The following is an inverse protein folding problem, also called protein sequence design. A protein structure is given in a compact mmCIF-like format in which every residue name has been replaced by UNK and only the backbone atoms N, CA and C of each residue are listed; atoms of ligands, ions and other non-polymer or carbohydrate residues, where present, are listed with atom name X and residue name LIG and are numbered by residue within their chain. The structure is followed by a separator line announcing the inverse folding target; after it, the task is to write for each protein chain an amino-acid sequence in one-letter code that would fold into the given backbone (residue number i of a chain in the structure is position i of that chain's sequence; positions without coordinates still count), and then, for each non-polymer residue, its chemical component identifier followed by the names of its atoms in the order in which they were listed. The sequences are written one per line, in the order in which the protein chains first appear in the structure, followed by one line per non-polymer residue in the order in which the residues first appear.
data_IF_213651897158
#
_entry.id   IF_213651897158
#
_cell.length_a   1.000
_cell.length_b   1.000
_cell.length_c   1.000
_cell.angle_alpha   90.00
_cell.angle_beta   90.00
_cell.angle_gamma   90.00
#
_symmetry.space_group_name_H-M   'P 1'
#
loop_
_entity.id
_entity.type
_entity.pdbx_description
1 polymer ?
#
# COMPACT_ATOMS: atom_id res chain seq x y z
N UNK A 1 3.85 9.21 21.31
CA UNK A 1 5.28 8.88 21.48
C UNK A 1 5.97 8.33 20.83
N UNK A 2 6.08 6.86 20.78
CA UNK A 2 6.72 6.00 20.60
C UNK A 2 6.84 5.58 18.89
N UNK A 3 6.18 6.05 18.05
CA UNK A 3 6.14 6.58 16.55
C UNK A 3 7.07 7.70 16.37
N UNK A 4 6.70 9.16 16.78
CA UNK A 4 7.45 9.81 16.74
C UNK A 4 9.26 9.76 16.62
N UNK A 5 9.26 9.04 17.57
CA UNK A 5 10.37 8.90 17.42
C UNK A 5 11.11 7.77 16.22
N UNK A 6 10.70 6.54 16.38
CA UNK A 6 11.01 5.80 15.02
C UNK A 6 10.66 7.02 14.11
N UNK A 7 10.32 8.00 13.78
CA UNK A 7 10.48 8.68 12.62
C UNK A 7 11.69 9.48 12.62
N UNK A 8 11.90 10.08 13.92
CA UNK A 8 13.32 10.88 13.93
C UNK A 8 14.04 9.98 14.19
N UNK A 9 14.63 8.60 14.43
CA UNK A 9 15.57 7.70 14.03
C UNK A 9 15.30 7.67 12.58
N UNK A 10 14.81 7.74 11.93
CA UNK A 10 14.59 6.92 10.28
C UNK A 10 15.20 8.34 9.60
N UNK A 11 14.67 9.41 10.02
CA UNK A 11 15.40 10.77 9.79
C UNK A 11 16.84 10.99 9.84
N UNK A 12 16.82 10.56 10.70
CA UNK A 12 18.48 10.80 11.29
C UNK A 12 20.03 9.47 10.24
N UNK A 13 19.02 8.20 10.33
CA UNK A 13 20.01 7.79 9.25
C UNK A 13 19.32 7.69 7.88
N UNK A 14 18.58 8.30 7.08
CA UNK A 14 18.01 8.31 5.83
C UNK A 14 17.22 7.23 5.13
N UNK A 15 16.54 6.85 6.13
CA UNK A 15 16.00 5.44 5.86
C UNK A 15 14.37 5.73 5.40
N UNK A 16 13.99 5.10 4.42
CA UNK A 16 12.71 5.06 4.25
C UNK A 16 11.23 4.00 5.50
N UNK A 17 10.29 4.89 5.98
CA UNK A 17 9.38 4.20 6.54
C UNK A 17 8.30 3.59 6.05
N UNK A 18 8.27 2.23 6.66
CA UNK A 18 6.73 1.54 6.51
C UNK A 18 5.65 1.47 7.85
N UNK A 19 4.46 2.51 7.85
CA UNK A 19 3.64 2.68 8.92
C UNK A 19 2.63 1.49 8.66
N UNK A 20 2.41 0.78 9.74
CA UNK A 20 1.39 0.07 9.72
C UNK A 20 0.18 0.59 10.50
N UNK A 21 -0.97 0.89 9.84
CA UNK A 21 -1.41 1.78 10.79
C UNK A 21 -3.03 0.97 10.26
N UNK A 22 -3.79 0.41 11.57
CA UNK A 22 -4.70 -0.03 12.08
C UNK A 22 -5.92 0.71 13.14
N UNK A 23 -6.71 1.17 12.22
CA UNK A 23 -7.82 1.84 13.02
C UNK A 23 -7.54 2.96 13.88
N UNK A 24 -6.10 3.55 13.12
CA UNK A 24 -5.77 4.87 14.30
C UNK A 24 -5.16 5.94 13.08
N UNK A 25 -5.98 5.95 12.04
CA UNK A 25 -5.78 6.74 10.58
C UNK A 25 -5.72 8.10 10.81
N UNK A 26 -6.25 8.79 11.93
CA UNK A 26 -6.07 10.65 12.27
C UNK A 26 -4.82 10.53 13.02
N UNK A 27 -4.56 9.45 14.00
CA UNK A 27 -3.29 9.68 14.99
C UNK A 27 -2.09 9.66 14.52
N UNK A 28 -2.08 8.46 13.71
CA UNK A 28 -1.23 8.40 12.70
C UNK A 28 -0.66 9.14 11.79
N UNK A 29 -1.69 9.86 10.71
CA UNK A 29 -1.31 10.85 10.10
C UNK A 29 -1.24 12.19 10.69
N UNK A 30 -1.63 12.81 11.99
CA UNK A 30 -1.14 13.81 12.69
C UNK A 30 0.22 14.02 13.48
N UNK A 31 0.34 12.41 13.28
CA UNK A 31 2.12 12.75 13.36
C UNK A 31 2.91 12.97 12.04
N UNK A 32 2.44 12.03 11.31
CA UNK A 32 3.35 11.62 10.12
C UNK A 32 3.85 13.00 9.34
N UNK A 33 2.39 14.15 9.23
CA UNK A 33 2.66 15.32 8.54
C UNK A 33 3.60 16.31 8.86
N UNK A 34 4.36 15.63 10.02
CA UNK A 34 5.59 16.95 10.52
C UNK A 34 6.71 15.92 9.94
N UNK A 35 6.31 14.88 9.37
CA UNK A 35 7.91 14.17 8.60
C UNK A 35 7.41 14.03 7.26
N UNK A 36 7.26 15.29 6.13
CA UNK A 36 7.13 15.16 4.71
C UNK A 36 8.25 15.08 4.09
N UNK A 37 9.24 15.22 4.86
CA UNK A 37 10.62 15.44 4.21
C UNK A 37 11.43 13.67 4.21
N UNK A 38 10.53 12.58 5.20
CA UNK A 38 10.51 11.17 4.69
C UNK A 38 9.71 10.74 3.81
N UNK A 39 10.97 9.53 2.70
CA UNK A 39 10.14 8.20 2.20
C UNK A 39 9.59 7.81 2.80
N UNK A 40 7.85 7.57 3.04
CA UNK A 40 7.06 6.86 3.79
C UNK A 40 5.80 6.03 2.69
N UNK A 41 5.30 4.86 2.93
CA UNK A 41 4.45 3.95 2.79
C UNK A 41 3.38 3.43 3.83
N UNK A 42 2.41 3.91 3.68
CA UNK A 42 1.49 3.22 4.55
C UNK A 42 0.67 1.87 3.67
N UNK A 43 1.45 0.94 4.95
CA UNK A 43 1.20 -0.36 4.46
C UNK A 43 -0.45 -1.10 4.74
N UNK A 44 -0.55 -1.82 3.55
CA UNK A 44 -1.98 -2.30 4.00
C UNK A 44 -3.09 -1.29 3.89
N UNK A 45 -3.22 -0.45 3.25
CA UNK A 45 -4.23 1.02 3.46
C UNK A 45 -5.41 0.97 3.77
N UNK A 46 -6.10 1.22 4.57
CA UNK A 46 -7.74 0.76 4.75
C UNK A 46 -8.00 1.74 4.95
N UNK A 47 -7.73 2.96 4.68
CA UNK A 47 -8.22 4.33 5.00
C UNK A 47 -9.56 4.84 4.15
N UNK A 48 -9.71 6.33 3.83
CA UNK A 48 -10.48 6.70 3.23
C UNK A 48 -9.80 7.53 1.68
N UNK A 49 -10.35 7.69 1.05
CA UNK A 49 -10.16 8.11 -0.49
C UNK A 49 -9.73 9.56 0.21
N UNK A 50 -9.95 10.46 1.12
CA UNK A 50 -9.97 12.08 1.43
C UNK A 50 -8.46 11.46 2.06
N UNK A 51 -8.51 10.97 3.51
CA UNK A 51 -6.93 10.40 3.90
C UNK A 51 -5.80 10.03 2.81
N UNK A 52 -6.07 9.73 1.94
CA UNK A 52 -5.49 9.20 0.99
C UNK A 52 -4.48 9.98 0.33
N UNK A 53 -5.37 10.84 -0.20
CA UNK A 53 -4.90 12.64 -1.02
C UNK A 53 -3.90 12.98 -0.15
N UNK A 54 -4.58 13.28 0.94
CA UNK A 54 -3.77 13.95 2.06
C UNK A 54 -2.20 13.45 2.16
N UNK A 55 -2.18 12.06 2.40
CA UNK A 55 -0.81 11.36 2.34
C UNK A 55 -0.22 11.47 0.90
N UNK A 56 -0.65 11.49 0.07
CA UNK A 56 0.18 11.68 -1.35
C UNK A 56 0.77 13.03 -1.53
N UNK A 57 -0.02 14.02 -0.73
CA UNK A 57 0.32 15.69 -0.88
C UNK A 57 1.57 15.81 -0.07
N UNK A 58 2.15 14.38 1.12
CA UNK A 58 3.30 14.86 1.65
C UNK A 58 3.98 14.13 1.00
N UNK A 59 4.10 13.48 -0.33
CA UNK A 59 5.07 12.70 -1.11
C UNK A 59 5.24 11.12 -0.99
N UNK A 60 4.04 10.53 0.15
CA UNK A 60 4.05 9.24 0.68
C UNK A 60 3.51 8.41 -0.41
N UNK A 61 3.48 7.01 -0.54
CA UNK A 61 2.93 5.90 -1.10
C UNK A 61 1.59 5.17 -0.21
N UNK A 62 1.00 4.51 -0.80
CA UNK A 62 0.04 3.82 -0.06
C UNK A 62 0.18 2.51 -0.83
N UNK A 63 0.41 1.13 -0.14
CA UNK A 63 0.03 -0.31 -0.75
C UNK A 63 -1.34 -1.02 -0.01
N UNK A 64 -1.25 -1.86 -1.63
CA UNK A 64 -2.53 -2.40 -1.47
C UNK A 64 -2.09 -4.19 -0.93
N UNK A 65 -3.05 -4.89 -0.63
CA UNK A 65 -2.47 -6.10 -0.50
C UNK A 65 -3.98 -7.53 -1.04
N UNK A 66 -4.06 -8.38 -1.24
CA UNK A 66 -5.19 -9.76 -1.52
C UNK A 66 -6.11 -9.06 -1.01
N UNK A 67 -6.70 -8.12 0.30
CA UNK A 67 -7.52 -8.35 0.55
C UNK A 67 -8.62 -7.09 -0.41
N UNK A 68 -8.04 -6.53 -1.25
CA UNK A 68 -8.60 -5.71 -2.55
C UNK A 68 -9.41 -6.67 -3.41
N UNK A 69 -8.63 -7.34 -3.60
CA UNK A 69 -9.44 -8.72 -4.59
C UNK A 69 -11.00 -9.01 -3.87
N UNK A 70 -11.26 -9.26 -2.47
CA UNK A 70 -12.40 -9.67 -1.64
C UNK A 70 -13.68 -9.02 -1.49
N UNK A 71 -14.87 -9.50 -2.37
CA UNK A 71 -15.94 -8.81 -3.05
C UNK A 71 -16.33 -7.30 -2.45
N UNK A 72 -16.41 -7.39 -1.45
CA UNK A 72 -17.09 -6.17 -0.72
C UNK A 72 -15.31 -4.61 -0.72
N UNK A 73 -14.68 -4.81 -1.29
CA UNK A 73 -13.74 -4.06 -1.29
C UNK A 73 -14.26 -2.71 -1.56
N UNK A 74 -15.36 -2.10 -2.15
CA UNK A 74 -15.52 -1.01 -2.71
C UNK A 74 -14.49 0.16 -2.22
N UNK A 75 -14.41 0.88 -1.06
CA UNK A 75 -13.76 1.50 -0.27
C UNK A 75 -12.20 1.75 -0.75
N UNK A 76 -11.43 0.51 -0.92
CA UNK A 76 -10.30 -0.15 -1.40
C UNK A 76 -10.28 0.74 -3.48
N UNK A 77 -11.10 -0.09 -3.66
CA UNK A 77 -11.61 0.47 -5.06
C UNK A 77 -11.51 1.91 -5.22
N UNK A 78 -12.38 2.76 -4.37
CA UNK A 78 -12.33 4.68 -4.75
C UNK A 78 -11.17 4.97 -4.18
N UNK A 79 -10.59 4.43 -3.38
CA UNK A 79 -8.97 4.92 -2.79
C UNK A 79 -8.02 4.48 -4.83
N UNK A 80 -8.15 3.42 -5.03
CA UNK A 80 -7.17 2.81 -6.26
C UNK A 80 -7.70 3.89 -7.29
N UNK A 81 -8.74 3.82 -7.90
CA UNK A 81 -9.40 4.95 -8.66
C UNK A 81 -9.12 6.40 -8.92
N UNK A 82 -8.54 6.51 -7.31
CA UNK A 82 -8.56 8.23 -7.48
C UNK A 82 -7.18 8.88 -7.00
N UNK A 83 -6.43 7.72 -7.13
CA UNK A 83 -5.11 8.26 -6.58
C UNK A 83 -3.89 7.83 -7.93
N UNK A 84 -2.87 8.74 -8.13
CA UNK A 84 -2.09 8.78 -9.31
C UNK A 84 -1.21 7.47 -8.93
N UNK A 85 -1.00 7.37 -10.08
CA UNK A 85 -0.07 5.62 -9.70
C UNK A 85 1.06 5.46 -9.05
N UNK A 86 1.71 6.95 -9.72
CA UNK A 86 3.25 6.83 -9.30
C UNK A 86 3.25 6.84 -7.89
N UNK A 87 2.23 6.41 -6.89
CA UNK A 87 2.06 6.52 -5.28
C UNK A 87 1.50 5.40 -5.11
N UNK A 88 0.89 4.11 -5.54
CA UNK A 88 0.69 3.08 -5.35
C UNK A 88 1.89 2.02 -5.39
N UNK A 89 1.97 1.41 -4.43
CA UNK A 89 2.67 0.14 -4.49
C UNK A 89 1.72 -1.34 -4.36
N UNK A 90 2.65 -2.44 -4.45
CA UNK A 90 1.37 -3.83 -4.24
C UNK A 90 2.55 -4.46 -3.22
N UNK A 91 1.73 -5.40 -3.00
CA UNK A 91 2.55 -6.20 -1.07
C UNK A 91 1.63 -7.51 -0.97
N UNK A 92 1.70 -8.55 -0.34
CA UNK A 92 1.43 -9.65 -0.10
C UNK A 92 0.69 -9.45 1.53
N UNK A 93 1.28 -8.96 2.65
CA UNK A 93 1.07 -9.15 3.92
C UNK A 93 1.47 -10.96 4.32
N UNK A 94 2.18 -11.57 3.35
CA UNK A 94 1.93 -12.70 3.64
C UNK A 94 3.16 -13.39 5.10
N UNK A 95 2.51 -14.46 5.59
CA UNK A 95 1.19 -15.80 5.16
C UNK A 95 -0.13 -15.46 5.03
N UNK A 96 -0.66 -14.18 5.47
CA UNK A 96 -2.09 -13.68 5.73
C UNK A 96 -2.49 -13.19 4.43
N UNK A 97 -3.98 -12.21 4.46
CA UNK A 97 -4.33 -11.86 3.85
C UNK A 97 -4.86 -12.32 1.75
N UNK A 98 -4.34 -13.70 1.86
CA UNK A 98 -4.87 -14.48 0.78
C UNK A 98 -5.96 -13.96 -0.45
N UNK A 99 -5.39 -13.64 -1.45
CA UNK A 99 -6.36 -13.08 -2.45
C UNK A 99 -6.91 -13.98 -2.36
N UNK A 100 -8.48 -13.80 -3.52
CA UNK A 100 -9.25 -14.42 -4.27
C UNK A 100 -8.72 -14.38 -5.58
N UNK A 101 -9.17 -15.63 -6.42
CA UNK A 101 -9.49 -17.00 -5.50
C UNK A 101 -9.20 -17.81 -4.85
N UNK A 102 -7.93 -17.78 -4.82
CA UNK A 102 -6.75 -18.80 -3.50
C UNK A 102 -7.37 -19.14 -2.07
N UNK A 103 -7.75 -17.66 -1.72
CA UNK A 103 -9.06 -17.26 -0.50
C UNK A 103 -9.47 -18.44 0.02
N UNK A 104 -10.81 -18.85 -1.18
CA UNK A 104 -11.91 -19.37 -1.69
C UNK A 104 -11.73 -20.76 -2.11
N UNK A 105 -10.53 -21.35 -2.11
CA UNK A 105 -10.37 -22.57 -2.76
C UNK A 105 -10.30 -23.49 -1.38
N UNK A 106 -10.66 -25.22 -1.72
CA UNK A 106 -10.45 -25.89 -0.71
C UNK A 106 -9.36 -25.89 0.15
N UNK A 107 -8.78 -26.20 0.84
CA UNK A 107 -7.72 -26.16 1.83
C UNK A 107 -7.14 -25.38 2.42
N UNK A 108 -8.03 -24.21 2.16
CA UNK A 108 -6.94 -22.39 2.94
C UNK A 108 -5.63 -22.52 2.39
N UNK A 109 -5.85 -21.92 0.97
CA UNK A 109 -4.31 -21.68 0.63
C UNK A 109 -3.37 -20.61 1.73
N UNK A 110 -2.52 -20.75 2.16
CA UNK A 110 -1.49 -19.81 2.99
C UNK A 110 -0.87 -18.60 1.95
N UNK A 111 -1.29 -17.89 2.19
CA UNK A 111 -0.50 -16.47 1.15
C UNK A 111 0.70 -16.62 1.12
N UNK A 112 0.96 -16.24 0.15
CA UNK A 112 2.94 -16.39 -0.46
C UNK A 112 3.16 -15.00 -1.55
N UNK A 113 4.01 -14.88 -1.38
CA UNK A 113 4.84 -13.87 -2.49
C UNK A 113 4.44 -13.84 -4.33
N UNK A 114 4.13 -15.07 -4.17
CA UNK A 114 3.79 -15.79 -5.81
C UNK A 114 2.29 -15.24 -6.27
N UNK A 115 1.65 -14.66 -5.09
CA UNK A 115 0.20 -14.00 -4.92
C UNK A 115 0.17 -12.72 -5.42
N UNK A 116 1.28 -12.22 -5.39
CA UNK A 116 1.00 -10.68 -5.40
C UNK A 116 0.85 -9.59 -7.53
N UNK A 117 0.76 -10.96 -8.03
CA UNK A 117 -0.15 -10.90 -9.38
C UNK A 117 -1.82 -10.50 -9.13
N UNK A 118 -2.02 -11.24 -8.43
CA UNK A 118 -3.73 -11.10 -8.26
C UNK A 118 -3.86 -9.39 -7.47
N UNK A 119 -2.85 -8.95 -6.88
CA UNK A 119 -3.74 -7.85 -6.33
C UNK A 119 -3.21 -6.49 -7.56
N UNK A 120 -1.96 -6.93 -8.47
CA UNK A 120 -2.12 -6.33 -9.80
C UNK A 120 -3.20 -6.54 -11.17
N UNK A 121 -3.38 -7.61 -10.99
CA UNK A 121 -4.78 -7.85 -11.75
C UNK A 121 -5.79 -7.57 -11.22
N UNK A 122 -6.02 -6.91 -10.09
CA UNK A 122 -7.49 -5.82 -9.61
C UNK A 122 -7.12 -4.33 -9.94
N UNK A 123 -5.96 -3.97 -9.89
CA UNK A 123 -5.68 -2.90 -9.80
C UNK A 123 -5.62 -2.42 -10.97
N UNK A 124 -5.23 -3.56 -12.06
CA UNK A 124 -5.75 -3.40 -13.44
C UNK A 124 -7.19 -3.03 -14.05
N UNK A 125 -8.27 -3.72 -13.35
CA UNK A 125 -9.32 -3.87 -13.72
C UNK A 125 -9.99 -3.23 -13.06
N UNK A 126 -10.10 -2.35 -11.75
CA UNK A 126 -10.09 -0.56 -11.34
C UNK A 126 -9.76 0.36 -12.24
N UNK A 127 -8.70 0.03 -12.56
CA UNK A 127 -8.11 1.72 -13.57
C UNK A 127 -8.22 0.93 -14.95
N UNK A 128 -8.80 -0.01 -15.46
CA UNK A 128 -8.81 0.06 -16.97
C UNK A 128 -7.44 -0.34 -17.78
N UNK A 129 -6.41 -0.24 -17.24
CA UNK A 129 -5.37 -1.04 -17.18
C UNK A 129 -5.02 -2.11 -17.61
N UNK A 130 -3.71 -2.53 -18.40
CA UNK A 130 -3.18 -3.99 -18.94
C UNK A 130 -2.37 -4.17 -17.26
N UNK A 131 -2.18 -5.54 -16.86
CA UNK A 131 -2.23 -6.04 -15.78
C UNK A 131 -0.31 -5.95 -15.84
N UNK A 132 0.14 -5.68 -17.05
CA UNK A 132 1.80 -5.47 -16.99
C UNK A 132 1.90 -3.66 -17.11
N UNK A 133 1.13 -2.87 -17.69
CA UNK A 133 1.48 -1.56 -17.27
C UNK A 133 1.33 -1.49 -15.32
N UNK A 134 0.29 -2.13 -14.76
CA UNK A 134 0.30 -1.78 -13.63
C UNK A 134 1.35 -2.50 -12.51
N UNK A 135 1.89 -3.74 -13.27
CA UNK A 135 3.01 -4.38 -12.67
C UNK A 135 4.25 -3.15 -12.89
N UNK A 136 4.89 -3.17 -14.11
CA UNK A 136 5.36 -2.28 -14.62
C UNK A 136 5.80 -0.53 -13.36
N UNK A 137 4.44 0.07 -13.44
CA UNK A 137 4.35 1.11 -12.66
C UNK A 137 4.67 0.72 -11.17
N UNK A 138 4.27 -0.57 -10.29
CA UNK A 138 4.48 -0.85 -8.67
C UNK A 138 5.75 -1.04 -9.38
N UNK A 139 6.80 -2.24 -9.54
CA UNK A 139 7.62 -2.57 -9.65
C UNK A 139 8.74 -1.35 -9.88
N UNK A 140 8.93 -0.38 -10.55
CA UNK A 140 9.56 1.12 -10.47
C UNK A 140 9.06 1.89 -9.01
N UNK A 141 7.92 2.07 -8.65
CA UNK A 141 7.54 2.91 -7.46
C UNK A 141 8.25 2.13 -5.98
N UNK A 142 8.39 0.66 -6.11
CA UNK A 142 9.15 -0.34 -5.08
C UNK A 142 10.38 -0.05 -5.34
N UNK A 143 11.28 0.13 -6.53
CA UNK A 143 12.67 0.19 -6.54
C UNK A 143 12.80 1.91 -5.93
N UNK A 144 12.06 2.68 -6.53
CA UNK A 144 12.09 3.67 -6.40
C UNK A 144 12.39 4.18 -4.75
N UNK A 145 10.88 3.51 -4.47
CA UNK A 145 10.81 3.65 -2.76
C UNK A 145 12.17 3.24 -1.81
N UNK A 146 12.74 2.14 -1.78
CA UNK A 146 13.92 1.17 -1.41
C UNK A 146 15.13 1.62 -2.12
N UNK A 147 15.25 2.64 -2.95
CA UNK A 147 16.55 3.04 -3.32
C UNK A 147 16.84 1.30 -4.59
N UNK A 148 16.27 0.79 -5.08
CA UNK A 148 16.99 -0.43 -5.32
C UNK A 148 17.35 -0.35 -6.90
N UNK A 149 18.11 -0.41 -7.77
CA UNK A 149 18.43 -0.53 -9.18
C UNK A 149 17.70 -1.21 -9.76
#
# INVERSE_FOLDING_TARGET
ILLRKQLELARELHMPVIIHDREAHEDCFDIVKDFSDLKGVYHCYSGSLEMAKEIVKLGWNLSFTGVITYGKAKKARRVIEGLPMDRIMIETDSPYLTPEPERLAEGRIRNSSLFVHRVAEQIASFRGMTVQEVEDVTTQNGKTFFGIA
#
